data_IF_156285554472
#
_entry.id   IF_156285554472
#
_cell.length_a   1.000
_cell.length_b   1.000
_cell.length_c   1.000
_cell.angle_alpha   90.00
_cell.angle_beta   90.00
_cell.angle_gamma   90.00
#
_symmetry.space_group_name_H-M   'P 1'
#
loop_
_entity.id
_entity.type
_entity.pdbx_description
1 polymer ?
#
# COMPACT_ATOMS: atom_id res chain seq x y z
N UNK A 1 27.35 41.90 -50.30
CA UNK A 1 26.35 41.64 -51.52
C UNK A 1 25.09 41.47 -50.10
N UNK A 2 24.37 42.32 -49.78
CA UNK A 2 23.51 43.31 -50.24
C UNK A 2 22.09 42.25 -50.12
N UNK A 3 21.00 42.05 -49.67
CA UNK A 3 19.66 42.84 -49.71
C UNK A 3 18.55 41.78 -49.79
N UNK A 4 17.70 41.90 -48.87
CA UNK A 4 15.88 41.64 -49.25
C UNK A 4 15.43 40.91 -47.98
N UNK A 5 14.31 41.38 -47.57
CA UNK A 5 13.39 41.52 -47.47
C UNK A 5 12.27 41.61 -46.71
N UNK A 6 11.41 42.69 -46.26
CA UNK A 6 10.69 42.70 -45.21
C UNK A 6 9.67 42.26 -45.23
N UNK A 7 8.82 40.88 -44.35
CA UNK A 7 8.01 40.23 -43.48
C UNK A 7 7.29 41.48 -42.99
N UNK A 8 6.44 42.41 -43.33
CA UNK A 8 5.69 42.82 -42.08
C UNK A 8 4.41 42.24 -41.74
N UNK A 9 4.06 41.25 -40.66
CA UNK A 9 2.86 41.76 -40.06
C UNK A 9 2.74 41.16 -38.77
N UNK A 10 2.52 42.16 -37.99
CA UNK A 10 1.68 42.52 -37.02
C UNK A 10 0.63 41.59 -37.01
N UNK A 11 -0.29 40.33 -35.93
CA UNK A 11 -1.54 40.26 -35.22
C UNK A 11 -1.45 39.95 -34.13
N UNK A 12 -1.91 41.11 -33.13
CA UNK A 12 -2.27 41.21 -32.18
C UNK A 12 -3.49 39.65 -32.27
N UNK A 13 -3.15 38.66 -31.84
CA UNK A 13 -4.15 38.22 -31.07
C UNK A 13 -4.56 38.40 -29.89
N UNK A 14 -6.32 38.64 -29.89
CA UNK A 14 -7.28 39.20 -28.99
C UNK A 14 -6.78 37.64 -27.58
N UNK A 15 -7.06 38.35 -26.57
CA UNK A 15 -7.04 37.47 -25.13
C UNK A 15 -8.24 36.73 -25.55
N UNK A 16 -8.29 35.21 -25.83
CA UNK A 16 -9.04 33.94 -25.37
C UNK A 16 -9.35 34.22 -23.88
N UNK A 17 -10.00 34.26 -23.20
CA UNK A 17 -10.02 34.04 -21.58
C UNK A 17 -10.13 32.72 -21.71
N UNK A 18 -9.10 31.69 -21.56
CA UNK A 18 -8.77 30.28 -21.11
C UNK A 18 -9.04 30.00 -19.61
N UNK A 19 -10.01 30.07 -19.37
CA UNK A 19 -10.18 29.22 -18.33
C UNK A 19 -8.96 28.61 -17.44
N UNK A 20 -8.52 29.03 -16.09
CA UNK A 20 -7.39 28.36 -15.77
C UNK A 20 -8.29 27.08 -15.08
N UNK A 21 -8.95 26.22 -15.71
CA UNK A 21 -9.09 24.53 -14.82
C UNK A 21 -8.12 24.67 -14.14
N UNK A 22 -7.71 25.03 -13.22
CA UNK A 22 -6.57 24.59 -11.90
C UNK A 22 -7.12 23.10 -11.77
N UNK A 23 -6.38 21.95 -12.52
CA UNK A 23 -6.32 21.15 -12.00
C UNK A 23 -5.54 20.71 -11.06
N UNK A 24 -6.76 20.82 -9.69
CA UNK A 24 -6.12 21.33 -8.46
C UNK A 24 -6.71 19.91 -7.56
N UNK A 25 -5.68 18.72 -7.40
CA UNK A 25 -5.97 17.49 -6.42
C UNK A 25 -7.37 16.25 -6.78
N UNK A 26 -6.47 15.79 -7.92
CA UNK A 26 -6.71 13.61 -7.69
C UNK A 26 -5.22 13.83 -7.33
N UNK A 27 -4.54 13.39 -6.42
CA UNK A 27 -3.72 12.81 -6.21
C UNK A 27 -3.30 11.92 -4.97
N UNK A 28 -4.00 12.36 -3.86
CA UNK A 28 -4.28 11.11 -2.81
C UNK A 28 -4.72 10.03 -2.30
N UNK A 29 -5.00 9.36 -3.71
CA UNK A 29 -4.94 7.70 -3.83
C UNK A 29 -4.26 6.65 -4.26
N UNK A 30 -3.31 6.87 -4.99
CA UNK A 30 -2.44 6.27 -5.21
C UNK A 30 -1.29 5.41 -4.33
N UNK A 31 -0.68 6.12 -3.17
CA UNK A 31 -0.05 5.59 -2.21
C UNK A 31 -0.24 4.56 -1.32
N UNK A 32 -1.76 5.15 -0.58
CA UNK A 32 -2.63 4.45 0.11
C UNK A 32 -3.02 2.55 -0.66
N UNK A 33 -3.25 2.76 -1.60
CA UNK A 33 -3.50 1.96 -2.72
C UNK A 33 -2.67 0.52 -2.33
N UNK A 34 -1.21 1.64 -2.77
CA UNK A 34 -0.22 0.41 -3.46
C UNK A 34 0.10 0.01 -1.80
N UNK A 35 0.20 0.66 -0.69
CA UNK A 35 0.71 0.42 0.54
C UNK A 35 -0.65 -0.45 1.15
N UNK A 36 -1.91 -0.53 0.55
CA UNK A 36 -2.78 -1.61 0.81
C UNK A 36 -2.47 -2.67 0.39
N UNK A 37 -1.85 -2.92 -1.07
CA UNK A 37 -1.80 -4.06 -1.65
C UNK A 37 -0.58 -4.59 -1.01
N UNK A 38 0.11 -4.20 -0.44
CA UNK A 38 1.86 -5.03 0.44
C UNK A 38 1.38 -5.30 1.65
N UNK A 39 -0.06 -5.00 2.24
CA UNK A 39 -0.04 -5.52 3.50
C UNK A 39 -0.99 -6.83 3.42
N UNK A 40 -1.91 -6.82 2.22
CA UNK A 40 -2.97 -7.99 1.69
C UNK A 40 -1.83 -9.25 1.45
N UNK A 41 -0.67 -9.21 1.20
CA UNK A 41 -0.03 -9.97 0.58
C UNK A 41 0.89 -10.24 2.09
N UNK A 42 0.41 -10.19 3.46
CA UNK A 42 1.46 -10.47 4.03
C UNK A 42 0.36 -11.71 4.80
N UNK A 43 1.61 -12.93 5.61
CA UNK A 43 1.34 -14.04 6.10
C UNK A 43 1.21 -13.86 7.52
N UNK A 44 -0.13 -14.51 7.73
CA UNK A 44 0.07 -14.87 9.51
C UNK A 44 0.53 -16.37 9.74
N UNK A 45 1.43 -16.85 10.22
CA UNK A 45 1.49 -18.31 10.61
C UNK A 45 1.13 -18.11 12.04
N UNK A 46 0.61 -19.68 12.50
CA UNK A 46 -0.11 -20.00 13.10
C UNK A 46 0.53 -21.26 13.86
N UNK A 47 1.00 -21.48 15.02
CA UNK A 47 1.07 -22.76 15.56
C UNK A 47 0.54 -22.86 17.05
N UNK A 48 -0.12 -23.73 17.03
CA UNK A 48 -0.81 -24.46 17.90
C UNK A 48 -0.52 -26.03 19.05
N UNK A 49 -0.07 -26.01 20.20
CA UNK A 49 0.33 -27.14 21.12
C UNK A 49 -1.46 -27.39 21.46
N UNK A 50 -1.82 -28.38 21.65
CA UNK A 50 -3.40 -28.63 22.47
C UNK A 50 -3.56 -30.05 22.76
N UNK A 51 -3.78 -30.19 23.89
CA UNK A 51 -4.36 -31.34 24.75
C UNK A 51 -4.86 -32.71 23.98
N UNK A 52 -4.91 -32.93 22.86
CA UNK A 52 -5.62 -33.38 22.25
C UNK A 52 -6.64 -33.22 20.88
N UNK A 53 -7.02 -34.39 20.03
CA UNK A 53 -7.52 -34.20 18.57
C UNK A 53 -9.29 -33.84 18.83
N UNK A 54 -9.60 -33.97 19.40
CA UNK A 54 -11.14 -33.73 20.24
C UNK A 54 -11.83 -32.66 20.05
N UNK A 55 -12.00 -31.93 19.38
CA UNK A 55 -12.44 -30.53 19.09
C UNK A 55 -13.77 -29.99 20.37
N UNK A 56 -14.50 -31.23 20.88
CA UNK A 56 -15.24 -30.32 21.76
C UNK A 56 -14.86 -30.76 23.00
N UNK A 57 -13.54 -31.07 23.41
CA UNK A 57 -12.98 -31.57 24.80
C UNK A 57 -11.74 -31.28 25.06
N UNK A 58 -10.72 -31.38 23.66
CA UNK A 58 -9.28 -30.64 24.02
C UNK A 58 -9.62 -29.42 23.58
N UNK A 59 -8.39 -29.12 24.77
CA UNK A 59 -7.87 -27.07 24.50
C UNK A 59 -6.59 -27.08 24.03
N UNK A 60 -6.64 -26.11 23.65
CA UNK A 60 -5.35 -24.96 23.18
C UNK A 60 -4.72 -24.93 24.65
N UNK A 61 -3.37 -25.27 24.65
CA UNK A 61 -2.44 -24.80 26.11
C UNK A 61 -1.30 -24.25 26.15
N UNK A 62 -0.80 -24.24 24.34
CA UNK A 62 0.44 -22.95 23.58
C UNK A 62 -0.01 -22.68 22.60
N UNK A 63 -0.27 -21.34 21.93
CA UNK A 63 0.05 -20.37 20.96
C UNK A 63 1.31 -19.63 20.46
N UNK A 64 2.24 -19.83 18.77
CA UNK A 64 2.79 -19.04 18.51
C UNK A 64 2.68 -18.38 17.26
N UNK A 65 2.75 -17.17 17.19
CA UNK A 65 2.34 -16.51 16.02
C UNK A 65 3.53 -15.79 15.56
N UNK A 66 3.65 -15.69 14.28
CA UNK A 66 4.45 -14.71 13.29
C UNK A 66 3.91 -14.38 12.34
N UNK A 67 4.35 -12.99 12.00
CA UNK A 67 3.96 -12.36 10.49
C UNK A 67 5.20 -12.54 9.70
N UNK A 68 4.70 -12.34 8.04
CA UNK A 68 6.05 -12.13 7.72
C UNK A 68 5.20 -11.33 6.51
N UNK A 69 6.17 -10.63 5.31
CA UNK A 69 5.55 -10.02 3.90
C UNK A 69 5.85 -11.27 3.07
N UNK A 70 5.60 -10.98 1.91
CA UNK A 70 5.62 -12.13 0.81
C UNK A 70 6.84 -13.22 0.57
N UNK A 71 8.01 -12.50 1.04
CA UNK A 71 9.45 -13.03 0.87
C UNK A 71 9.67 -13.48 2.00
N UNK A 72 8.47 -14.41 2.77
CA UNK A 72 8.97 -14.19 4.25
C UNK A 72 10.20 -13.68 5.11
N UNK A 73 10.08 -12.57 4.77
CA UNK A 73 11.02 -11.88 5.96
C UNK A 73 9.73 -11.57 7.41
N UNK A 74 10.83 -11.79 8.45
CA UNK A 74 10.04 -11.51 9.51
C UNK A 74 9.20 -10.03 9.73
N UNK A 75 8.16 -9.97 9.96
CA UNK A 75 7.80 -8.46 10.34
C UNK A 75 7.66 -7.88 12.06
N UNK A 76 7.01 -9.53 12.67
CA UNK A 76 6.87 -9.25 14.08
C UNK A 76 6.61 -10.84 14.58
N UNK A 77 6.93 -11.01 15.80
CA UNK A 77 6.94 -12.47 16.36
C UNK A 77 6.29 -12.02 17.75
N UNK A 78 5.44 -13.07 17.71
CA UNK A 78 4.61 -13.52 19.33
C UNK A 78 5.56 -14.89 19.50
N UNK A 79 5.82 -14.59 20.99
CA UNK A 79 6.97 -15.83 20.98
C UNK A 79 6.05 -17.23 22.19
N UNK A 80 5.09 -16.17 22.95
CA UNK A 80 4.57 -17.37 24.32
C UNK A 80 3.24 -16.65 24.53
N UNK A 81 2.34 -17.33 24.25
CA UNK A 81 0.78 -17.30 24.82
C UNK A 81 0.48 -18.87 25.34
N UNK A 82 1.27 -19.14 26.56
CA UNK A 82 0.79 -20.59 27.40
C UNK A 82 -0.28 -19.82 28.22
N UNK A 83 -1.19 -20.79 28.02
CA UNK A 83 -2.40 -21.12 29.19
C UNK A 83 -1.38 -21.57 29.98
N UNK A 84 -0.53 -20.94 30.83
CA UNK A 84 -0.58 -21.56 32.51
C UNK A 84 -1.90 -22.41 33.00
N UNK A 85 -1.53 -23.77 32.90
CA UNK A 85 -2.73 -24.78 33.64
C UNK A 85 -2.35 -24.84 34.71
N UNK A 86 -2.23 -23.63 35.53
CA UNK A 86 -1.93 -23.33 37.37
C UNK A 86 -3.60 -22.35 38.01
#
# INVERSE_FOLDING_TARGET
MLGGFLGSRLLRGVGGSRGRFGARGVREGGEAMAAGESMAQRMVWVDLEMTGLDIEKDQIIEMACLITDSDLNILAEIKEVRAFLL
#
